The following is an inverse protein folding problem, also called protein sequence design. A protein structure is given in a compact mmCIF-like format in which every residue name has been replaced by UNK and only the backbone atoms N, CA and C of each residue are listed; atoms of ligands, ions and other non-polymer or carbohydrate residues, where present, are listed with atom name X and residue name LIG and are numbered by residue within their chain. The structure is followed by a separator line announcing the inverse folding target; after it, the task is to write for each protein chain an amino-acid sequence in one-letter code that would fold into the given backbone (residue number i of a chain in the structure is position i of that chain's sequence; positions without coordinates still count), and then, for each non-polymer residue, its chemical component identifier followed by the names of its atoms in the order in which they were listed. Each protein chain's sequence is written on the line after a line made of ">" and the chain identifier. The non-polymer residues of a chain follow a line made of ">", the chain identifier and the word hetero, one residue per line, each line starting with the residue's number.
data_IF_626270926697
#
_entry.id   IF_626270926697
#
_cell.length_a   1.000
_cell.length_b   1.000
_cell.length_c   1.000
_cell.angle_alpha   90.00
_cell.angle_beta   90.00
_cell.angle_gamma   90.00
#
_symmetry.space_group_name_H-M   'P 1'
#
loop_
_entity.id
_entity.type
_entity.pdbx_description
1 polymer ?
#
# COMPACT_ATOMS: atom_id res chain seq x y z
N UNK A 1 17.14 -17.62 -6.26
CA UNK A 1 16.48 -16.66 -5.40
C UNK A 1 15.95 -15.66 -6.19
N UNK A 2 16.96 -15.16 -7.07
CA UNK A 2 16.41 -13.70 -7.55
C UNK A 2 15.94 -13.75 -8.61
N UNK A 3 15.75 -14.90 -10.00
CA UNK A 3 14.66 -15.32 -10.49
C UNK A 3 13.17 -15.17 -9.84
N UNK A 4 13.03 -16.36 -9.05
CA UNK A 4 11.91 -16.34 -7.82
C UNK A 4 11.28 -14.65 -8.07
N UNK A 5 12.07 -14.19 -7.34
CA UNK A 5 11.35 -12.44 -7.05
C UNK A 5 11.15 -11.64 -8.33
N UNK A 6 12.05 -11.76 -9.19
CA UNK A 6 11.39 -11.18 -10.88
C UNK A 6 10.38 -11.95 -10.85
N UNK A 7 10.12 -12.95 -10.93
CA UNK A 7 8.53 -13.24 -11.60
C UNK A 7 7.29 -12.86 -10.47
N UNK A 8 7.98 -12.54 -9.05
CA UNK A 8 6.84 -12.13 -8.00
C UNK A 8 6.85 -10.52 -8.46
N UNK A 9 8.01 -9.84 -8.59
CA UNK A 9 7.67 -8.60 -9.03
C UNK A 9 6.66 -8.42 -10.02
N UNK A 10 7.25 -9.20 -11.13
CA UNK A 10 5.94 -9.01 -12.52
C UNK A 10 4.84 -8.97 -12.28
N UNK A 11 3.97 -10.04 -11.24
CA UNK A 11 2.91 -10.34 -10.78
C UNK A 11 2.13 -9.10 -9.80
N UNK A 12 3.23 -8.55 -9.35
CA UNK A 12 2.84 -7.17 -8.42
C UNK A 12 2.68 -5.67 -9.02
N UNK A 13 3.30 -5.78 -10.39
CA UNK A 13 3.25 -5.01 -10.80
C UNK A 13 1.75 -4.80 -11.90
N UNK A 14 1.58 -6.12 -12.51
CA UNK A 14 0.54 -6.37 -13.17
C UNK A 14 -0.93 -6.62 -12.28
N UNK A 15 -0.60 -7.19 -10.58
CA UNK A 15 -1.99 -6.33 -10.21
C UNK A 15 -2.21 -5.06 -9.57
N UNK A 16 -0.64 -4.25 -9.17
CA UNK A 16 -1.13 -2.71 -8.90
C UNK A 16 -1.36 -1.83 -10.24
N UNK A 17 -1.12 -2.71 -11.45
CA UNK A 17 -1.10 -1.72 -12.74
C UNK A 17 -2.94 -1.99 -12.82
N UNK A 18 -3.46 -3.22 -12.85
CA UNK A 18 -4.59 -3.43 -12.81
C UNK A 18 -4.97 -4.19 -14.04
N UNK A 19 -4.34 -4.75 -14.71
CA UNK A 19 -4.13 -5.55 -15.49
C UNK A 19 -2.60 -6.24 -16.72
N UNK A 20 -2.91 -7.39 -17.89
CA UNK A 20 -1.51 -7.99 -18.02
C UNK A 20 -0.80 -6.75 -18.69
N UNK A 21 0.49 -6.96 -18.70
CA UNK A 21 1.49 -6.36 -19.62
C UNK A 21 1.96 -7.45 -20.61
N UNK A 22 1.53 -7.21 -21.45
CA UNK A 22 1.26 -8.51 -23.04
C UNK A 22 1.72 -7.57 -24.09
N UNK A 23 1.76 -6.46 -24.09
CA UNK A 23 2.46 -5.58 -25.37
C UNK A 23 3.30 -4.37 -25.36
N UNK A 24 3.65 -3.79 -26.67
CA UNK A 24 4.14 -2.50 -26.16
C UNK A 24 3.44 -1.08 -25.74
N UNK A 25 2.21 -1.73 -26.18
CA UNK A 25 1.26 -0.45 -25.61
C UNK A 25 0.90 -0.78 -24.37
N UNK A 26 0.97 -1.76 -23.37
CA UNK A 26 0.76 -1.87 -22.22
C UNK A 26 1.91 -1.17 -21.48
N UNK A 27 3.53 -1.45 -22.29
CA UNK A 27 4.30 -0.73 -21.54
C UNK A 27 4.72 0.27 -21.78
N UNK A 28 4.05 1.15 -22.80
CA UNK A 28 3.95 2.64 -22.57
C UNK A 28 3.22 3.18 -21.63
N UNK A 29 1.84 2.47 -21.45
CA UNK A 29 1.56 3.01 -20.41
C UNK A 29 1.46 2.60 -18.67
N UNK A 30 2.21 1.94 -18.79
CA UNK A 30 2.37 1.65 -17.31
C UNK A 30 4.04 2.78 -16.97
N UNK A 31 4.94 2.81 -18.26
CA UNK A 31 6.21 3.39 -17.98
C UNK A 31 5.27 4.88 -17.80
N UNK A 32 4.22 5.36 -18.20
CA UNK A 32 3.44 7.09 -18.07
C UNK A 32 3.06 6.62 -16.53
N UNK A 33 2.41 5.47 -15.53
CA UNK A 33 1.25 5.30 -14.69
C UNK A 33 2.42 5.17 -13.54
N UNK A 34 3.71 4.57 -13.69
CA UNK A 34 5.02 4.50 -12.70
C UNK A 34 5.38 6.00 -12.99
N UNK A 35 5.50 6.62 -13.78
CA UNK A 35 6.28 8.24 -13.65
C UNK A 35 5.08 8.81 -13.07
N UNK A 36 3.93 9.03 -12.78
CA UNK A 36 3.11 9.67 -12.55
C UNK A 36 2.56 9.45 -10.81
N UNK A 37 2.94 7.84 -10.81
CA UNK A 37 3.07 7.64 -8.56
C UNK A 37 3.71 7.89 -8.35
N UNK A 38 4.96 7.57 -8.83
CA UNK A 38 6.38 7.49 -7.89
C UNK A 38 7.26 8.52 -8.28
N UNK A 39 7.25 9.03 -9.27
CA UNK A 39 8.00 9.99 -9.91
C UNK A 39 9.91 9.69 -10.38
N UNK A 40 9.13 8.09 -10.67
CA UNK A 40 10.61 7.83 -11.19
C UNK A 40 10.55 7.14 -12.51
N UNK A 41 11.38 7.31 -13.16
CA UNK A 41 11.93 7.23 -14.76
C UNK A 41 12.01 5.99 -15.01
N UNK A 42 11.29 4.69 -15.39
CA UNK A 42 11.86 3.50 -16.17
C UNK A 42 11.04 3.68 -17.58
N UNK A 43 12.17 3.07 -18.45
CA UNK A 43 12.22 3.34 -20.44
C UNK A 43 10.98 1.77 -20.70
N UNK A 44 10.53 2.39 -21.61
CA UNK A 44 9.80 1.17 -21.56
C UNK A 44 10.72 0.20 -22.41
N UNK A 45 11.51 0.77 -23.23
CA UNK A 45 12.92 -0.65 -23.62
C UNK A 45 13.30 -1.44 -21.99
N UNK A 46 13.34 -1.28 -21.06
CA UNK A 46 13.39 -1.54 -19.70
C UNK A 46 12.44 -2.36 -19.42
N UNK A 47 11.45 -1.45 -19.21
CA UNK A 47 9.86 -2.81 -19.24
C UNK A 47 10.00 -3.92 -20.13
N UNK A 48 9.77 -3.51 -21.53
CA UNK A 48 9.80 -4.62 -22.48
C UNK A 48 10.73 -6.00 -22.13
N UNK A 49 11.82 -5.43 -21.89
CA UNK A 49 12.65 -6.49 -21.34
C UNK A 49 13.03 -7.46 -20.09
N UNK A 50 11.91 -6.31 -19.05
CA UNK A 50 11.38 -7.26 -17.74
C UNK A 50 10.30 -7.98 -18.17
N UNK A 51 9.43 -7.81 -18.90
CA UNK A 51 7.81 -8.56 -19.25
C UNK A 51 8.62 -9.32 -20.30
N UNK A 52 10.09 -9.74 -20.70
CA UNK A 52 9.96 -10.89 -21.41
C UNK A 52 9.58 -10.73 -22.66
N UNK A 53 9.14 -9.61 -23.27
CA UNK A 53 8.53 -9.25 -24.82
C UNK A 53 9.54 -9.36 -25.84
N UNK A 54 11.23 -9.48 -25.32
CA UNK A 54 12.12 -8.73 -26.38
C UNK A 54 13.27 -9.66 -25.32
N UNK A 55 14.12 -10.82 -26.22
CA UNK A 55 14.98 -11.59 -25.50
C UNK A 55 16.37 -10.27 -25.14
N UNK A 56 16.87 -10.87 -23.78
CA UNK A 56 17.90 -9.92 -23.09
C UNK A 56 18.80 -11.00 -22.64
N UNK A 57 20.69 -11.01 -22.56
CA UNK A 57 20.85 -11.82 -22.16
C UNK A 57 21.19 -11.33 -20.63
N UNK A 58 21.16 -9.85 -20.43
CA UNK A 58 21.64 -9.24 -19.11
C UNK A 58 20.13 -9.40 -17.99
N UNK A 59 20.17 -9.51 -16.79
CA UNK A 59 19.31 -9.31 -15.77
C UNK A 59 19.06 -7.61 -15.54
N UNK A 60 17.68 -7.20 -15.03
CA UNK A 60 17.51 -6.29 -14.64
C UNK A 60 18.26 -5.66 -13.71
N UNK A 61 18.82 -4.42 -13.77
CA UNK A 61 19.77 -3.61 -12.84
C UNK A 61 18.86 -3.70 -11.50
N UNK A 62 19.73 -3.63 -10.64
CA UNK A 62 19.10 -3.69 -9.16
C UNK A 62 18.42 -2.39 -9.07
N UNK A 63 18.58 -1.25 -9.43
CA UNK A 63 18.14 0.07 -9.58
C UNK A 63 16.96 -0.09 -10.14
N UNK A 64 16.57 -0.39 -11.23
CA UNK A 64 15.13 -1.39 -11.92
C UNK A 64 14.55 -1.44 -11.12
N UNK A 65 15.15 -3.10 -10.90
CA UNK A 65 14.19 -3.57 -9.65
C UNK A 65 13.28 -3.20 -8.50
N UNK A 66 14.33 -1.90 -7.83
CA UNK A 66 14.32 -0.97 -7.01
C UNK A 66 13.14 -0.03 -7.65
N UNK A 67 13.11 0.47 -8.32
CA UNK A 67 12.07 1.80 -9.35
C UNK A 67 10.76 0.75 -9.27
N UNK A 68 10.92 -0.19 -9.24
CA UNK A 68 9.31 -1.11 -10.06
C UNK A 68 8.64 -1.66 -8.62
N UNK A 69 9.58 -1.89 -7.51
CA UNK A 69 9.42 -2.73 -6.23
C UNK A 69 8.38 -1.38 -5.56
N UNK A 70 9.30 0.22 -5.67
CA UNK A 70 8.72 1.54 -5.00
C UNK A 70 7.18 1.75 -6.00
N UNK A 71 7.28 1.57 -6.99
CA UNK A 71 6.09 1.61 -8.15
C UNK A 71 4.71 0.58 -7.26
N UNK A 72 5.16 -0.84 -6.68
CA UNK A 72 4.35 -1.26 -6.18
C UNK A 72 3.82 -1.02 -4.40
N UNK A 73 4.15 -0.17 -4.24
CA UNK A 73 4.36 -0.09 -2.83
C UNK A 73 5.57 -0.96 -1.86
N UNK A 74 6.60 -1.12 -2.40
CA UNK A 74 7.19 -1.98 -1.65
C UNK A 74 8.82 -0.76 -1.50
N UNK A 75 9.43 -0.87 -0.39
CA UNK A 75 10.51 0.56 -0.24
C UNK A 75 11.69 -0.24 -0.61
N UNK A 76 11.81 -1.42 -0.90
CA UNK A 76 13.14 -1.65 -2.10
C UNK A 76 12.82 -3.14 -2.26
N UNK A 77 13.80 -3.67 -3.62
CA UNK A 77 13.34 -5.36 -4.27
C UNK A 77 13.82 -6.17 -3.24
N UNK A 78 14.99 -5.96 -2.12
CA UNK A 78 15.34 -6.58 -1.07
C UNK A 78 14.10 -7.02 0.04
N UNK A 79 13.03 -6.30 0.04
CA UNK A 79 11.58 -5.84 1.01
C UNK A 79 10.46 -6.64 0.54
N UNK A 80 11.10 -7.03 -0.83
CA UNK A 80 9.59 -8.04 -1.51
C UNK A 80 9.96 -9.32 -0.21
N UNK A 81 9.39 -9.30 0.52
CA UNK A 81 8.55 -10.02 1.44
C UNK A 81 8.30 -11.69 0.59
N UNK A 82 9.20 -12.62 0.56
CA UNK A 82 8.23 -13.78 -0.26
C UNK A 82 6.68 -14.01 0.52
N UNK A 83 5.54 -13.71 0.08
CA UNK A 83 4.25 -13.69 -0.71
C UNK A 83 4.61 -15.18 -0.92
N UNK A 84 5.35 -16.19 -0.39
CA UNK A 84 5.09 -17.28 -0.55
C UNK A 84 4.11 -18.00 0.63
N UNK A 85 2.43 -18.23 0.00
CA UNK A 85 1.47 -19.14 0.30
C UNK A 85 0.36 -18.88 -0.31
N UNK A 86 0.19 -17.90 -0.57
CA UNK A 86 -1.14 -17.69 -1.15
C UNK A 86 -0.92 -17.51 -2.07
N UNK A 87 -1.72 -18.13 -3.63
CA UNK A 87 -1.61 -17.73 -4.92
C UNK A 87 -2.59 -16.49 -5.62
N UNK A 88 -2.54 -16.67 -6.80
CA UNK A 88 -3.67 -15.51 -7.29
C UNK A 88 -5.17 -15.90 -6.65
N UNK A 89 -6.22 -14.99 -6.32
CA UNK A 89 -7.09 -15.48 -6.49
C UNK A 89 -7.72 -16.17 -7.62
N UNK A 90 -8.41 -17.52 -7.27
CA UNK A 90 -9.28 -18.10 -8.83
C UNK A 90 -10.22 -16.80 -9.05
N UNK A 91 -10.79 -17.72 -10.60
CA UNK A 91 -11.67 -16.87 -11.22
C UNK A 91 -13.01 -16.44 -9.84
N UNK A 92 -13.79 -17.17 -9.67
CA UNK A 92 -14.86 -17.00 -8.62
C UNK A 92 -14.12 -15.75 -7.34
N UNK A 93 -12.99 -15.95 -6.82
CA UNK A 93 -12.53 -15.09 -5.39
C UNK A 93 -12.68 -13.70 -6.04
N UNK A 94 -12.05 -13.92 -7.63
CA UNK A 94 -11.52 -12.56 -8.32
C UNK A 94 -12.85 -11.64 -8.60
N UNK A 95 -14.16 -12.68 -9.04
CA UNK A 95 -15.29 -12.41 -9.14
C UNK A 95 -16.14 -11.81 -7.97
N UNK A 96 -15.59 -12.22 -6.88
CA UNK A 96 -16.15 -12.28 -5.45
C UNK A 96 -15.50 -11.26 -5.03
N UNK A 97 -14.22 -10.69 -5.18
CA UNK A 97 -13.24 -9.52 -4.74
C UNK A 97 -13.82 -8.27 -5.39
N UNK A 98 -14.25 -8.30 -7.00
CA UNK A 98 -14.51 -7.24 -7.78
C UNK A 98 -16.01 -6.59 -7.71
N UNK A 99 -16.86 -8.01 -7.35
CA UNK A 99 -17.94 -7.48 -6.52
C UNK A 99 -17.75 -6.76 -5.21
N UNK A 100 -17.46 -6.97 -4.39
CA UNK A 100 -17.17 -6.16 -3.21
C UNK A 100 -16.83 -4.57 -3.87
N UNK A 101 -15.89 -4.52 -4.09
CA UNK A 101 -15.00 -3.45 -4.77
C UNK A 101 -16.05 -2.57 -5.33
N UNK A 102 -16.92 -3.02 -6.03
CA UNK A 102 -18.44 -2.28 -6.70
C UNK A 102 -18.78 -1.62 -6.02
N UNK A 103 -18.91 -2.09 -4.58
CA UNK A 103 -19.59 -1.29 -3.53
C UNK A 103 -19.18 -0.73 -2.87
N UNK A 104 -18.15 -0.59 -2.87
CA UNK A 104 -16.58 0.60 -2.47
C UNK A 104 -16.78 1.51 -3.41
N UNK A 105 -17.04 1.25 -4.57
CA UNK A 105 -16.63 2.64 -5.79
C UNK A 105 -18.07 3.32 -6.49
N UNK A 106 -19.36 2.35 -6.08
CA UNK A 106 -20.61 3.29 -6.75
C UNK A 106 -21.46 3.32 -6.12
N UNK A 107 -21.39 3.15 -4.62
CA UNK A 107 -21.82 3.62 -3.75
C UNK A 107 -21.85 5.14 -2.89
N UNK A 108 -22.97 5.84 -3.31
CA UNK A 108 -23.05 7.38 -3.27
C UNK A 108 -23.06 7.17 -1.64
N UNK A 109 -21.95 8.13 -0.92
CA UNK A 109 -22.20 8.36 0.46
C UNK A 109 -21.54 9.57 0.85
N UNK A 110 -23.43 10.33 1.27
CA UNK A 110 -23.02 12.00 1.72
C UNK A 110 -22.65 11.93 2.76
N UNK A 111 -23.36 11.14 4.14
CA UNK A 111 -22.54 11.17 5.58
C UNK A 111 -21.88 9.71 5.80
N UNK A 112 -20.77 10.11 6.55
CA UNK A 112 -19.59 9.03 7.03
C UNK A 112 -19.80 9.03 7.85
N UNK A 113 -20.89 8.91 8.30
CA UNK A 113 -21.64 8.02 9.57
C UNK A 113 -22.89 7.38 9.43
N UNK A 114 -22.70 7.07 8.16
CA UNK A 114 -24.48 6.15 7.29
C UNK A 114 -23.88 4.70 8.34
N UNK A 115 -25.45 4.37 8.83
CA UNK A 115 -24.78 3.41 9.95
C UNK A 115 -24.79 2.20 8.83
N UNK A 116 -25.76 2.18 8.23
CA UNK A 116 -25.89 1.23 6.84
C UNK A 116 -24.46 0.61 5.83
N UNK A 117 -23.86 1.67 5.48
CA UNK A 117 -23.15 1.69 4.96
C UNK A 117 -21.35 1.20 5.93
N UNK A 118 -21.31 2.15 7.07
CA UNK A 118 -20.80 1.60 8.25
C UNK A 118 -20.89 -0.24 8.24
N UNK A 119 -22.14 -0.59 8.06
CA UNK A 119 -21.89 -1.68 8.59
C UNK A 119 -21.86 -3.08 7.58
N UNK A 120 -21.99 -2.41 6.31
CA UNK A 120 -21.66 -3.23 4.97
C UNK A 120 -19.93 -3.26 5.09
N UNK A 121 -19.26 -2.13 5.35
CA UNK A 121 -17.77 -2.16 5.81
C UNK A 121 -17.60 -2.95 6.63
N UNK A 122 -18.33 -3.04 7.93
CA UNK A 122 -17.71 -4.02 9.14
C UNK A 122 -18.19 -5.45 8.80
N UNK A 123 -19.28 -6.54 8.43
CA UNK A 123 -19.33 -7.22 7.43
C UNK A 123 -18.54 -8.08 6.40
N UNK A 124 -18.15 -7.10 5.56
CA UNK A 124 -16.82 -7.12 4.66
C UNK A 124 -15.68 -7.50 5.34
N UNK A 125 -14.96 -7.00 6.00
CA UNK A 125 -13.72 -6.77 7.04
C UNK A 125 -14.26 -8.30 7.77
N UNK A 126 -15.13 -8.39 8.16
CA UNK A 126 -15.39 -9.85 9.07
C UNK A 126 -15.25 -10.99 8.23
N UNK A 127 -16.14 -10.90 7.11
CA UNK A 127 -16.59 -11.98 5.60
C UNK A 127 -14.83 -12.09 4.98
N UNK A 128 -13.87 -10.97 4.98
CA UNK A 128 -12.54 -11.93 4.84
C UNK A 128 -11.75 -11.87 5.44
N UNK A 129 -11.92 -12.08 6.87
CA UNK A 129 -10.77 -12.16 7.49
C UNK A 129 -10.84 -13.96 8.06
N UNK A 130 -9.71 -14.05 7.61
CA UNK A 130 -9.38 -15.61 7.52
C UNK A 130 -8.82 -15.63 6.15
N UNK A 131 -9.37 -14.72 5.32
CA UNK A 131 -8.75 -15.27 3.88
C UNK A 131 -7.71 -14.16 3.22
N UNK A 132 -6.56 -14.31 3.33
CA UNK A 132 -5.33 -13.09 3.27
C UNK A 132 -5.18 -12.82 1.90
N UNK A 133 -5.66 -13.85 1.04
CA UNK A 133 -5.37 -13.40 -0.30
C UNK A 133 -6.70 -12.58 -0.74
N UNK A 134 -8.02 -12.66 -0.18
CA UNK A 134 -9.42 -12.05 -0.43
C UNK A 134 -8.68 -10.73 -0.49
N UNK A 135 -8.39 -10.84 1.39
CA UNK A 135 -7.77 -9.08 1.72
C UNK A 135 -7.11 -8.51 0.94
N UNK A 136 -5.90 -9.18 0.63
CA UNK A 136 -4.82 -8.33 -0.02
C UNK A 136 -5.15 -7.80 -1.37
N UNK A 137 -6.17 -8.22 -2.35
CA UNK A 137 -6.42 -8.05 -3.53
C UNK A 137 -7.77 -6.78 -3.17
N UNK A 138 -8.50 -7.55 -2.00
CA UNK A 138 -9.20 -6.48 -2.29
C UNK A 138 -9.00 -5.00 -1.65
N UNK A 139 -8.05 -4.98 -0.38
CA UNK A 139 -7.35 -3.42 0.14
C UNK A 139 -6.45 -3.22 -1.10
N UNK A 140 -6.01 -3.84 -2.08
CA UNK A 140 -5.16 -3.55 -3.31
C UNK A 140 -5.89 -2.51 -3.96
N UNK A 141 -7.28 -2.90 -4.19
CA UNK A 141 -7.94 -2.24 -4.80
C UNK A 141 -8.86 -1.27 -4.26
N UNK A 142 -9.52 -1.17 -3.34
CA UNK A 142 -10.11 0.05 -2.24
C UNK A 142 -9.19 1.07 -1.98
N UNK A 143 -8.09 0.65 -1.96
CA UNK A 143 -7.04 2.08 -1.41
C UNK A 143 -7.15 3.06 -2.63
N UNK A 144 -7.48 2.67 -3.98
CA UNK A 144 -7.70 3.30 -5.06
C UNK A 144 -8.73 4.38 -5.04
N UNK A 145 -9.98 4.01 -4.15
CA UNK A 145 -11.45 4.69 -3.74
C UNK A 145 -11.47 5.41 -3.11
N UNK A 146 -12.25 6.78 -3.10
CA UNK A 146 -12.95 7.39 -2.01
C UNK A 146 -13.29 6.66 -0.77
N UNK A 147 -14.49 6.03 -1.40
CA UNK A 147 -14.83 4.99 -0.01
C UNK A 147 -14.41 4.32 0.83
N UNK A 148 -12.79 3.49 0.04
CA UNK A 148 -12.12 2.50 0.60
C UNK A 148 -10.87 3.41 1.68
N UNK A 149 -10.40 4.44 0.99
CA UNK A 149 -9.74 5.40 1.90
C UNK A 149 -10.16 5.75 3.42
N UNK A 150 -11.63 6.71 3.46
CA UNK A 150 -12.19 7.22 4.07
C UNK A 150 -13.19 6.25 5.28
N UNK A 151 -13.41 5.10 5.03
CA UNK A 151 -14.30 4.24 5.60
C UNK A 151 -13.60 3.31 6.43
N UNK A 152 -12.87 2.22 5.13
CA UNK A 152 -11.68 0.90 5.41
C UNK A 152 -10.94 2.03 6.46
N UNK A 153 -10.01 2.54 5.36
CA UNK A 153 -8.38 2.74 6.15
C UNK A 153 -8.99 3.76 7.37
N UNK A 154 -9.54 4.93 6.89
CA UNK A 154 -9.30 5.96 7.80
C UNK A 154 -10.25 5.71 9.38
N UNK A 155 -11.78 5.07 9.09
CA UNK A 155 -12.34 4.50 10.02
C UNK A 155 -12.56 3.16 10.32
N UNK A 156 -12.54 2.33 9.77
CA UNK A 156 -12.44 1.01 10.46
C UNK A 156 -11.00 0.86 10.45
N UNK A 157 -9.86 1.30 11.99
CA UNK A 157 -8.81 1.26 11.70
C UNK A 157 -8.27 -0.20 12.61
N UNK A 158 -7.54 -0.93 11.72
CA UNK A 158 -7.65 -2.09 12.48
C UNK A 158 -6.03 -2.77 13.05
N UNK A 159 -5.70 -2.53 14.59
CA UNK A 159 -4.64 -1.89 15.22
C UNK A 159 -3.71 -3.85 15.75
N UNK A 160 -4.99 -4.66 15.76
CA UNK A 160 -4.66 -5.92 15.95
C UNK A 160 -4.49 -6.48 14.69
N UNK A 161 -4.57 -5.94 13.44
CA UNK A 161 -3.87 -6.75 12.40
C UNK A 161 -3.01 -5.27 11.58
N UNK A 162 -2.24 -5.19 12.60
CA UNK A 162 -1.61 -3.91 12.09
C UNK A 162 -0.14 -4.72 11.62
N UNK A 163 0.30 -5.17 12.77
CA UNK A 163 1.40 -6.38 11.84
C UNK A 163 1.04 -7.47 11.19
N UNK A 164 0.24 -7.35 10.22
CA UNK A 164 -0.36 -8.07 9.69
C UNK A 164 -1.17 -7.76 7.98
N UNK A 165 -2.24 -8.43 7.78
CA UNK A 165 -2.89 -7.24 6.42
C UNK A 165 -3.24 -5.82 6.88
N UNK A 166 -3.77 -5.32 7.33
CA UNK A 166 -3.89 -4.13 7.80
C UNK A 166 -2.70 -3.03 7.63
N UNK A 167 -1.79 -3.80 8.38
CA UNK A 167 0.17 -2.95 8.18
C UNK A 167 0.12 -3.07 6.69
N UNK A 168 0.12 -3.91 5.78
CA UNK A 168 0.18 -4.36 4.40
C UNK A 168 -0.54 -3.16 3.53
N UNK A 169 -2.18 -3.05 3.97
CA UNK A 169 -3.46 -2.46 3.15
C UNK A 169 -2.57 -1.19 3.42
N UNK A 170 -2.17 -0.32 4.55
CA UNK A 170 -1.58 1.02 4.90
C UNK A 170 -0.48 1.44 3.54
N UNK A 171 0.49 0.53 3.25
CA UNK A 171 1.34 1.06 1.91
C UNK A 171 0.51 1.08 0.95
N UNK A 172 -0.90 0.34 0.58
CA UNK A 172 -1.23 0.74 -0.56
C UNK A 172 -2.16 1.90 -0.32
N UNK A 173 -2.73 1.86 0.33
CA UNK A 173 -3.40 3.65 0.73
C UNK A 173 -2.04 4.80 0.83
N UNK A 174 -1.24 4.59 1.34
CA UNK A 174 -0.14 5.62 1.62
C UNK A 174 0.30 5.43 0.21
N UNK A 175 0.68 4.88 -0.48
CA UNK A 175 1.20 5.02 -2.38
C UNK A 175 -0.44 5.55 -2.84
N UNK A 176 -1.38 5.31 -3.03
CA UNK A 176 -3.02 6.40 -3.56
C UNK A 176 -3.25 7.57 -3.02
N UNK A 177 -3.23 7.92 -1.93
CA UNK A 177 -3.64 9.02 -1.39
C UNK A 177 -2.92 10.00 -0.48
N UNK A 178 -1.99 11.06 -1.40
CA UNK A 178 -1.05 11.90 -1.07
C UNK A 178 -1.16 12.67 -0.56
N UNK A 179 -2.65 12.93 0.26
CA UNK A 179 -2.67 14.30 0.93
C UNK A 179 -1.65 14.01 1.89
N UNK A 180 -1.68 15.35 2.27
CA UNK A 180 -0.43 16.13 3.79
C UNK A 180 -1.13 14.53 4.97
N UNK A 181 -2.28 15.00 5.60
CA UNK A 181 -3.34 14.62 6.59
C UNK A 181 -3.18 12.48 6.48
N UNK A 182 -3.25 12.31 5.12
CA UNK A 182 -3.08 11.08 4.76
C UNK A 182 -1.80 10.51 5.06
N UNK A 183 -0.83 10.97 4.57
CA UNK A 183 0.79 10.41 4.67
C UNK A 183 0.67 10.15 6.23
N UNK A 184 0.77 11.67 7.09
CA UNK A 184 0.95 12.12 8.70
C UNK A 184 0.19 10.49 9.35
N UNK A 185 -0.98 10.14 8.96
CA UNK A 185 -2.28 9.08 9.61
C UNK A 185 -1.22 8.15 9.74
N UNK A 186 -0.83 7.66 7.87
CA UNK A 186 -0.68 6.40 7.58
C UNK A 186 0.81 6.01 8.19
N UNK A 187 1.35 6.98 7.76
CA UNK A 187 3.52 6.63 8.65
C UNK A 187 2.84 6.45 10.33
N UNK A 188 1.81 7.13 11.27
CA UNK A 188 2.23 6.55 12.26
C UNK A 188 1.58 5.61 12.72
N UNK A 189 0.88 4.92 11.90
CA UNK A 189 0.33 3.45 11.91
C UNK A 189 1.17 2.93 12.08
N UNK A 190 2.09 3.20 10.66
CA UNK A 190 3.29 2.08 10.44
C UNK A 190 4.33 2.19 11.28
N UNK A 191 4.60 3.30 11.94
CA UNK A 191 5.42 3.83 12.63
C UNK A 191 4.98 2.91 14.15
N UNK A 192 3.88 3.11 14.74
CA UNK A 192 3.70 1.93 15.61
C UNK A 192 3.79 0.66 15.16
N UNK A 193 3.24 0.08 13.82
CA UNK A 193 3.43 -1.13 13.95
C UNK A 193 5.28 -1.66 14.23
N UNK A 194 5.95 -0.48 13.67
CA UNK A 194 7.51 -1.43 13.73
C UNK A 194 7.83 -1.06 15.28
N UNK A 195 7.44 0.05 15.45
CA UNK A 195 7.60 0.59 17.09
C UNK A 195 7.19 -0.79 18.14
N UNK A 196 5.95 -1.29 17.85
CA UNK A 196 5.53 -2.36 18.57
C UNK A 196 6.66 -3.55 18.26
N UNK A 197 6.81 -4.07 17.27
CA UNK A 197 7.71 -4.46 16.25
C UNK A 197 8.94 -5.17 17.14
N UNK A 198 9.51 -3.70 17.71
CA UNK A 198 10.93 -4.02 18.00
C UNK A 198 11.58 -3.59 16.49
N UNK A 199 11.55 -3.07 15.21
CA UNK A 199 12.00 -2.82 14.28
C UNK A 199 12.60 -1.54 14.26
N UNK A 200 13.03 -1.20 15.10
CA UNK A 200 13.82 0.60 15.24
C UNK A 200 14.61 1.34 13.99
N UNK A 201 14.59 0.35 12.96
CA UNK A 201 15.19 0.96 11.75
C UNK A 201 14.21 1.69 10.90
N UNK A 202 12.82 0.65 10.66
CA UNK A 202 11.47 0.74 10.02
C UNK A 202 10.78 1.78 10.89
N UNK A 203 10.95 2.02 12.26
CA UNK A 203 10.11 2.77 13.27
C UNK A 203 10.45 4.10 12.79
N UNK A 204 11.88 4.58 12.88
CA UNK A 204 12.51 5.54 12.70
C UNK A 204 12.06 6.17 11.11
N UNK A 205 12.65 5.26 10.25
CA UNK A 205 12.13 5.46 8.65
C UNK A 205 10.23 6.59 8.59
N UNK A 206 9.75 5.76 9.01
CA UNK A 206 8.28 6.26 8.83
C UNK A 206 7.82 7.48 9.79
N UNK A 207 8.97 7.58 11.15
CA UNK A 207 8.56 8.49 12.24
C UNK A 207 9.21 9.58 11.30
N UNK A 208 10.38 9.69 10.66
CA UNK A 208 11.08 10.78 9.79
C UNK A 208 10.17 10.94 8.83
N UNK A 209 9.69 10.05 7.87
CA UNK A 209 8.77 10.95 7.00
C UNK A 209 7.06 11.44 7.55
N UNK A 210 6.73 11.22 8.60
CA UNK A 210 5.48 11.56 8.64
C UNK A 210 6.28 13.06 9.61
N UNK A 211 7.23 13.42 10.30
CA UNK A 211 7.54 14.36 11.12
C UNK A 211 8.33 15.65 9.73
N UNK A 212 8.34 14.96 8.71
CA UNK A 212 8.56 16.18 7.77
C UNK A 212 7.88 16.80 6.88
N UNK A 213 6.14 16.33 7.24
CA UNK A 213 5.19 17.19 6.54
C UNK A 213 5.06 18.48 7.53
N UNK A 214 4.79 18.55 8.91
CA UNK A 214 4.86 19.26 10.01
C UNK A 214 2.72 19.72 9.96
N UNK A 215 2.95 20.09 11.06
CA UNK A 215 1.49 19.98 11.59
C UNK A 215 0.88 21.66 10.85
N UNK A 216 -0.62 21.90 10.80
CA UNK A 216 -1.55 22.86 10.71
C UNK A 216 -2.85 22.89 11.19
N UNK A 217 -3.32 23.94 11.10
CA UNK A 217 -4.84 23.92 11.91
C UNK A 217 -5.92 23.29 10.69
N UNK A 218 -5.36 22.87 9.93
CA UNK A 218 -6.82 21.91 9.18
C UNK A 218 -6.71 20.47 9.35
N UNK A 219 -5.47 20.15 9.91
CA UNK A 219 -5.76 18.70 10.18
C UNK A 219 -6.37 18.54 11.52
N UNK A 220 -7.04 17.23 11.05
CA UNK A 220 -7.89 16.73 12.34
C UNK A 220 -7.15 16.44 13.95
N UNK A 221 -7.75 16.49 15.11
CA UNK A 221 -6.98 16.46 16.17
C UNK A 221 -6.47 15.27 16.46
N UNK A 222 -7.26 14.34 16.11
CA UNK A 222 -6.92 12.61 15.97
C UNK A 222 -5.60 12.35 15.42
N UNK A 223 -5.37 13.05 14.29
CA UNK A 223 -3.98 13.00 13.30
C UNK A 223 -3.03 13.45 14.00
N UNK A 224 -3.27 14.83 14.62
CA UNK A 224 -2.10 15.43 15.54
C UNK A 224 -1.59 14.58 16.97
N UNK A 225 -2.50 13.95 17.41
CA UNK A 225 -2.59 13.12 18.50
C UNK A 225 -1.60 12.07 18.34
N UNK A 226 -1.54 11.09 16.86
CA UNK A 226 -1.00 10.18 16.04
C UNK A 226 0.28 10.85 15.80
N UNK A 227 0.61 12.06 15.70
CA UNK A 227 1.77 12.98 14.91
C UNK A 227 2.65 12.87 16.54
N UNK A 228 2.07 13.64 17.43
CA UNK A 228 2.97 13.75 18.71
C UNK A 228 3.22 12.62 20.00
N UNK A 229 2.45 11.85 19.32
CA UNK A 229 2.46 10.20 19.88
C UNK A 229 4.02 9.12 19.20
N UNK A 230 4.50 10.03 18.21
CA UNK A 230 4.84 9.32 17.20
C UNK A 230 6.30 9.76 17.64
N UNK A 231 6.08 11.82 17.77
CA UNK A 231 7.18 12.19 18.10
C UNK A 231 7.87 11.95 19.48
N UNK A 232 6.82 11.49 20.71
CA UNK A 232 7.35 10.64 22.14
C UNK A 232 8.11 9.58 21.89
N UNK A 233 7.27 8.14 21.19
CA UNK A 233 8.25 7.37 20.98
C UNK A 233 9.71 7.30 20.34
N UNK A 234 9.66 8.37 19.33
CA UNK A 234 10.96 8.34 18.76
C UNK A 234 12.31 9.36 19.73
N UNK A 235 11.59 10.16 20.70
CA UNK A 235 12.35 10.39 21.88
C UNK A 235 13.04 9.71 22.87
N UNK A 236 11.74 8.78 22.77
CA UNK A 236 12.18 7.93 24.09
C UNK A 236 13.28 6.40 23.44
N UNK A 237 13.21 6.17 22.02
CA UNK A 237 13.92 6.03 21.33
C UNK A 237 15.54 6.02 21.68
N UNK A 238 15.66 7.83 21.43
CA UNK A 238 16.55 8.40 21.31
C UNK A 238 17.22 8.72 22.99
N UNK A 239 16.87 7.94 23.97
CA UNK A 239 17.15 8.87 24.93
C UNK A 239 17.12 9.90 25.56
N UNK A 240 16.46 10.96 24.77
CA UNK A 240 15.95 12.59 24.82
C UNK A 240 15.17 13.06 25.60
N UNK A 241 15.33 14.10 26.61
CA UNK A 241 14.23 14.82 27.33
C UNK A 241 13.30 14.80 26.50
N UNK A 242 11.99 14.27 26.96
CA UNK A 242 10.59 14.40 26.48
C UNK A 242 10.54 15.91 27.03
N UNK A 243 10.83 16.77 26.30
CA UNK A 243 10.55 18.18 26.81
C UNK A 243 8.57 18.73 26.46
#
# INVERSE_FOLDING_TARGET
>A
MREKNITLLRKEIEAHFGRKVLSNKECIELSKDIFTKSGLLVSVTTLRRFFGLIKSDHLPSYTTLNHLAVYCGHRSYDDLEPLQSAGEPNPEESKLVRYIVSLFTNTVTDDVHDPTYLSLVRHTILFLNGQPLLMDAFQRAIAKTKNGQTFYFERFINVDKLNGYFGRGLEYYLAEKKTKEAQIFGHALLALRYWLSKKDDLFLLHAQELLSYGLDRAIHPFVCGRYYGTKLLKACLAKEPTG
#
